data_IF_760295189222
#
_entry.id   IF_760295189222
#
_cell.length_a   1.000
_cell.length_b   1.000
_cell.length_c   1.000
_cell.angle_alpha   90.00
_cell.angle_beta   90.00
_cell.angle_gamma   90.00
#
_symmetry.space_group_name_H-M   'P 1'
#
loop_
_entity.id
_entity.type
_entity.pdbx_description
1 polymer ?
#
# COMPACT_ATOMS: atom_id res chain seq x y z
N UNK A 1 13.82 21.42 15.04
CA UNK A 1 12.54 21.29 14.37
C UNK A 1 11.95 22.87 15.26
N UNK A 2 11.99 23.97 14.52
CA UNK A 2 11.28 24.94 14.87
C UNK A 2 9.59 24.82 15.82
N UNK A 3 9.28 25.02 16.59
CA UNK A 3 7.57 24.49 16.86
C UNK A 3 7.22 25.74 16.43
N UNK A 4 6.71 25.50 15.19
CA UNK A 4 5.47 26.59 15.01
C UNK A 4 4.51 26.69 15.05
N UNK A 5 3.75 27.51 15.74
CA UNK A 5 2.34 27.84 16.37
C UNK A 5 1.82 27.53 15.04
N UNK A 6 0.92 26.96 14.56
CA UNK A 6 -0.06 26.59 14.04
C UNK A 6 -1.10 27.20 13.90
N UNK A 7 -1.28 28.12 13.37
CA UNK A 7 -2.19 28.84 12.78
C UNK A 7 -3.59 28.77 11.93
N UNK A 8 -4.68 29.15 12.23
CA UNK A 8 -5.97 28.58 12.34
C UNK A 8 -5.76 28.71 10.28
N UNK A 9 -6.07 28.01 9.72
CA UNK A 9 -6.60 27.93 8.09
C UNK A 9 -4.80 27.65 7.34
N UNK A 10 -3.93 27.15 8.53
CA UNK A 10 -2.50 26.45 7.38
C UNK A 10 -3.15 25.51 7.18
N UNK A 11 -3.09 24.88 5.99
CA UNK A 11 -2.67 23.69 6.04
C UNK A 11 -1.35 23.09 4.89
N UNK A 12 -0.89 21.62 5.05
CA UNK A 12 0.40 21.14 4.76
C UNK A 12 1.08 20.92 5.30
N UNK A 13 1.05 20.76 6.80
CA UNK A 13 2.04 20.36 8.11
C UNK A 13 2.54 18.96 7.94
N UNK A 14 1.93 17.88 7.48
CA UNK A 14 2.07 16.23 7.29
C UNK A 14 3.44 16.74 5.86
N UNK A 15 2.92 17.23 5.00
CA UNK A 15 4.05 17.21 3.38
C UNK A 15 3.84 16.10 2.74
N UNK A 16 4.86 15.52 2.08
CA UNK A 16 4.72 14.20 1.40
C UNK A 16 5.62 13.26 2.39
N UNK A 17 4.91 11.75 1.48
CA UNK A 17 5.84 10.47 2.69
C UNK A 17 5.70 10.76 4.13
N UNK A 18 4.53 10.99 4.67
CA UNK A 18 4.00 10.93 6.10
C UNK A 18 2.42 10.84 6.03
N UNK A 19 2.18 9.68 6.57
CA UNK A 19 0.97 8.99 7.17
C UNK A 19 0.80 10.13 8.45
N UNK A 20 -0.54 10.09 7.96
CA UNK A 20 -1.33 11.20 9.02
C UNK A 20 -2.60 10.31 9.93
N UNK A 21 -2.88 9.90 10.81
CA UNK A 21 -3.62 9.47 11.54
C UNK A 21 -4.97 10.34 11.87
N UNK A 22 -6.20 9.93 11.77
CA UNK A 22 -7.10 11.16 11.99
C UNK A 22 -8.20 9.95 12.50
N UNK A 23 -9.17 10.84 13.53
CA UNK A 23 -10.49 10.57 14.12
C UNK A 23 -11.74 11.56 13.57
N UNK A 24 -12.72 10.87 13.11
CA UNK A 24 -14.18 11.74 12.98
C UNK A 24 -14.81 11.20 14.21
N UNK A 25 -14.57 12.53 15.29
CA UNK A 25 -15.91 12.02 16.58
C UNK A 25 -17.11 12.12 16.56
N UNK A 26 -17.88 13.00 15.28
CA UNK A 26 -19.17 12.52 14.63
C UNK A 26 -19.63 11.80 14.45
N UNK A 27 -18.49 10.50 13.98
CA UNK A 27 -19.17 9.52 13.30
C UNK A 27 -18.62 7.63 13.21
N UNK A 28 -17.83 8.33 14.57
CA UNK A 28 -17.24 7.13 15.09
C UNK A 28 -16.21 6.23 14.30
N UNK A 29 -15.74 6.88 13.02
CA UNK A 29 -14.70 6.83 12.59
C UNK A 29 -13.09 6.91 12.72
N UNK A 30 -12.10 6.03 12.50
CA UNK A 30 -11.25 6.39 12.64
C UNK A 30 -10.36 6.36 11.61
N UNK A 31 -9.37 6.82 10.85
CA UNK A 31 -8.48 6.44 9.75
C UNK A 31 -6.88 6.78 9.47
N UNK A 32 -6.48 6.60 8.34
CA UNK A 32 -5.50 7.33 7.86
C UNK A 32 -5.26 7.82 6.72
N UNK A 33 -4.61 8.79 6.11
CA UNK A 33 -4.25 9.12 5.26
C UNK A 33 -2.83 9.43 4.80
N UNK A 34 -2.42 9.30 3.79
CA UNK A 34 -1.20 9.34 3.05
C UNK A 34 -0.88 9.94 1.70
N UNK A 35 0.45 10.73 1.68
CA UNK A 35 0.26 11.21 0.28
C UNK A 35 1.99 10.86 0.30
N UNK A 36 2.11 10.14 -0.51
CA UNK A 36 3.80 9.65 -1.12
C UNK A 36 4.07 10.30 -2.58
N UNK A 37 5.30 10.85 -2.54
CA UNK A 37 5.87 11.37 -3.78
C UNK A 37 7.28 11.32 -3.68
N UNK A 38 7.99 11.95 -3.08
CA UNK A 38 9.75 11.40 -3.22
C UNK A 38 10.35 9.78 -2.92
N UNK A 39 8.85 9.42 -1.99
CA UNK A 39 9.22 7.85 -1.64
C UNK A 39 9.06 7.40 -2.74
N UNK A 40 7.93 7.33 -3.21
CA UNK A 40 7.57 6.42 -4.66
C UNK A 40 8.21 6.76 -6.23
N UNK A 41 8.73 7.95 -6.44
CA UNK A 41 9.33 8.09 -7.54
C UNK A 41 11.07 7.38 -7.15
N UNK A 42 11.32 7.42 -5.95
CA UNK A 42 12.81 6.44 -6.06
C UNK A 42 12.40 5.31 -5.91
N UNK A 43 11.54 4.35 -5.32
CA UNK A 43 11.07 3.00 -5.62
C UNK A 43 10.83 2.92 -7.19
N UNK A 44 10.19 3.43 -7.78
CA UNK A 44 9.69 3.89 -9.54
C UNK A 44 11.08 3.67 -10.59
N UNK A 45 11.84 4.58 -10.25
CA UNK A 45 12.96 5.16 -11.16
C UNK A 45 14.06 3.79 -10.48
N UNK A 46 14.23 3.12 -10.19
CA UNK A 46 14.73 1.91 -9.91
C UNK A 46 14.88 1.11 -10.81
N UNK A 47 13.51 0.61 -11.54
CA UNK A 47 13.19 0.07 -12.91
C UNK A 47 12.79 0.15 -13.91
N UNK A 48 12.20 1.52 -13.99
CA UNK A 48 12.14 1.92 -15.32
C UNK A 48 10.50 1.46 -15.69
N UNK A 49 9.36 1.25 -14.94
CA UNK A 49 8.31 0.91 -15.00
C UNK A 49 7.64 1.33 -16.39
N UNK A 50 6.61 1.08 -16.99
CA UNK A 50 5.74 1.75 -17.73
C UNK A 50 4.62 1.88 -17.20
N UNK A 51 4.12 2.99 -17.63
CA UNK A 51 2.83 3.84 -16.93
C UNK A 51 2.39 3.06 -16.25
N UNK A 52 1.75 2.32 -16.71
CA UNK A 52 0.22 1.49 -16.30
C UNK A 52 1.00 0.59 -15.13
N UNK A 53 1.82 0.09 -15.12
CA UNK A 53 2.63 -0.81 -13.74
C UNK A 53 3.02 -0.20 -12.83
N UNK A 54 3.28 1.30 -12.97
CA UNK A 54 4.03 2.28 -12.40
C UNK A 54 2.92 2.74 -11.34
N UNK A 55 1.64 3.01 -12.34
CA UNK A 55 0.62 3.48 -11.41
C UNK A 55 -0.26 2.21 -10.35
N UNK A 56 -0.04 0.50 -11.14
CA UNK A 56 -0.33 -0.12 -10.23
C UNK A 56 0.48 -0.05 -8.30
N UNK A 57 1.68 -0.27 -8.77
CA UNK A 57 2.59 -0.25 -8.15
C UNK A 57 3.10 0.87 -6.67
N UNK A 58 2.01 1.96 -7.44
CA UNK A 58 2.13 3.21 -6.83
C UNK A 58 0.78 3.22 -5.77
N UNK A 59 0.01 2.94 -6.43
CA UNK A 59 -1.12 2.66 -5.27
C UNK A 59 -1.00 0.87 -4.48
N UNK A 60 -0.14 0.20 -4.51
CA UNK A 60 -0.01 -1.16 -3.91
C UNK A 60 0.78 -0.18 -2.42
N UNK A 61 1.81 0.46 -2.82
CA UNK A 61 3.20 1.11 -1.77
C UNK A 61 2.20 1.67 -1.52
N UNK A 62 0.92 2.84 -1.09
CA UNK A 62 0.11 3.53 -0.71
C UNK A 62 -0.74 2.73 0.34
N UNK A 63 -1.65 1.50 0.10
CA UNK A 63 -1.94 0.41 0.66
C UNK A 63 -1.36 -0.31 1.55
N UNK A 64 -0.28 -0.57 1.14
CA UNK A 64 0.59 -1.02 1.77
C UNK A 64 1.09 -0.21 3.16
N UNK A 65 1.21 1.23 3.47
CA UNK A 65 1.76 2.14 4.05
C UNK A 65 0.25 2.60 4.41
N UNK A 66 -0.65 2.21 4.02
CA UNK A 66 -1.88 2.85 5.13
C UNK A 66 -2.51 1.70 6.05
N UNK A 67 -2.05 0.08 5.67
CA UNK A 67 -2.49 -1.03 6.93
C UNK A 67 -1.44 -1.34 7.45
N UNK A 68 -0.05 -1.13 6.57
CA UNK A 68 1.28 -1.32 8.02
C UNK A 68 1.38 -0.25 9.01
N UNK A 69 1.09 1.28 8.67
CA UNK A 69 1.09 1.81 9.87
C UNK A 69 -0.26 1.59 10.90
N UNK A 70 -1.32 0.69 10.32
CA UNK A 70 -2.58 0.49 11.31
C UNK A 70 -2.87 0.03 12.00
N UNK A 71 -1.42 -0.90 11.79
CA UNK A 71 -1.74 -2.14 12.84
C UNK A 71 -0.19 -1.86 13.89
N UNK A 72 -0.97 -2.41 15.04
CA UNK A 72 0.03 -2.16 16.19
C UNK A 72 0.98 -3.44 16.13
N UNK A 73 1.94 -4.00 15.45
CA UNK A 73 2.53 -4.72 15.81
C UNK A 73 4.09 -3.96 14.94
N UNK A 74 5.21 -5.20 16.02
CA UNK A 74 6.44 -5.20 15.46
C UNK A 74 7.35 -6.00 14.84
N UNK A 75 7.62 -5.93 13.55
CA UNK A 75 7.72 -6.73 12.26
C UNK A 75 7.88 -6.36 11.25
N UNK A 76 7.45 -7.12 10.09
CA UNK A 76 6.61 -6.87 8.45
C UNK A 76 5.41 -7.09 8.14
N UNK A 77 4.90 -6.30 7.59
CA UNK A 77 3.94 -6.66 6.48
C UNK A 77 3.76 -6.31 5.31
N UNK A 78 3.22 -7.94 4.70
CA UNK A 78 3.36 -7.85 3.18
C UNK A 78 2.36 -7.69 2.60
N UNK A 79 2.17 -7.14 1.78
CA UNK A 79 1.18 -7.46 0.82
C UNK A 79 1.51 -7.93 -1.08
N UNK A 80 1.38 -9.05 -0.91
CA UNK A 80 1.61 -9.74 -2.08
C UNK A 80 1.12 -10.38 -3.04
N UNK A 81 0.58 -10.16 -4.49
CA UNK A 81 -0.35 -10.62 -5.29
C UNK A 81 0.61 -11.94 -6.45
N UNK A 82 -0.46 -12.66 -6.60
CA UNK A 82 0.26 -13.82 -7.81
C UNK A 82 -1.02 -13.96 -8.70
N UNK A 83 -1.12 -13.23 -9.30
CA UNK A 83 -1.98 -13.24 -10.56
C UNK A 83 -1.43 -14.07 -12.07
N UNK A 84 -2.65 -14.08 -12.91
CA UNK A 84 -2.13 -14.50 -14.50
C UNK A 84 -2.29 -13.25 -15.87
N UNK A 85 -2.37 -12.29 -15.09
CA UNK A 85 -2.74 -11.10 -15.72
C UNK A 85 -0.74 -10.60 -16.45
N UNK A 86 -0.81 -9.42 -17.26
CA UNK A 86 0.75 -9.10 -17.39
C UNK A 86 1.33 -8.72 -16.62
N UNK A 87 1.05 -8.54 -15.45
CA UNK A 87 1.92 -8.73 -14.17
C UNK A 87 1.66 -9.39 -12.95
N UNK A 88 2.68 -10.62 -13.23
CA UNK A 88 2.49 -11.92 -12.56
C UNK A 88 3.04 -11.56 -11.02
N UNK A 89 3.56 -11.09 -10.20
CA UNK A 89 3.95 -10.61 -9.37
C UNK A 89 4.15 -8.72 -8.58
N UNK A 90 3.06 -8.75 -8.13
CA UNK A 90 3.65 -7.68 -7.00
C UNK A 90 3.84 -7.80 -5.70
N UNK A 91 4.75 -7.16 -4.90
CA UNK A 91 5.51 -7.29 -3.68
C UNK A 91 5.74 -5.84 -2.93
N UNK A 92 4.63 -5.35 -2.03
CA UNK A 92 5.07 -4.41 -1.23
C UNK A 92 4.83 -5.18 0.00
N UNK A 93 5.91 -4.26 1.05
CA UNK A 93 6.80 -4.38 2.26
C UNK A 93 6.48 -3.23 2.97
N UNK A 94 6.12 -2.85 4.60
CA UNK A 94 6.07 -2.08 5.04
C UNK A 94 6.79 -3.08 6.60
N UNK A 95 8.15 -2.39 6.95
CA UNK A 95 8.76 -2.51 8.16
C UNK A 95 8.94 -1.57 8.96
N UNK A 96 7.93 -1.82 10.46
CA UNK A 96 7.79 -1.36 11.77
C UNK A 96 9.74 -0.68 12.09
N UNK A 97 9.53 0.40 12.23
CA UNK A 97 8.58 1.66 12.63
C UNK A 97 7.92 2.72 10.88
N UNK A 98 9.05 2.35 10.19
CA UNK A 98 9.12 3.57 9.06
C UNK A 98 9.55 3.00 7.20
N UNK A 99 9.97 1.68 7.58
CA UNK A 99 10.67 1.38 6.27
C UNK A 99 9.50 0.55 5.12
N UNK A 100 9.85 1.43 3.68
CA UNK A 100 8.38 0.41 2.56
C UNK A 100 9.67 0.50 1.56
N UNK A 101 9.24 -1.25 1.03
CA UNK A 101 9.86 -1.23 -0.30
C UNK A 101 8.79 -1.72 -1.32
N UNK A 102 8.95 -1.90 -2.28
CA UNK A 102 8.33 -2.47 -3.31
C UNK A 102 8.96 -3.08 -4.65
N UNK A 103 7.83 -3.66 -5.02
CA UNK A 103 8.85 -4.67 -6.48
C UNK A 103 7.41 -5.13 -7.62
N UNK A 104 7.58 -4.89 -8.56
CA UNK A 104 6.18 -5.41 -9.24
C UNK A 104 7.25 -6.12 -10.98
N UNK A 105 7.06 -7.41 -11.01
CA UNK A 105 7.62 -8.39 -12.03
C UNK A 105 6.46 -8.36 -13.32
N UNK A 106 6.64 -7.95 -14.52
CA UNK A 106 5.58 -7.74 -15.63
C UNK A 106 6.27 -8.71 -16.59
N UNK A 107 5.32 -9.02 -17.59
CA UNK A 107 5.21 -9.69 -18.98
C UNK A 107 5.51 -8.39 -20.15
N UNK A 108 6.68 -7.98 -20.77
CA UNK A 108 6.32 -6.52 -21.59
C UNK A 108 5.53 -7.29 -22.97
N UNK A 109 5.16 -8.13 -23.43
CA UNK A 109 4.33 -8.74 -24.88
C UNK A 109 3.29 -8.70 -24.17
N UNK A 110 2.85 -9.71 -23.38
CA UNK A 110 1.48 -9.45 -22.50
C UNK A 110 1.15 -7.81 -21.80
N UNK A 111 1.97 -6.86 -21.78
CA UNK A 111 1.73 -5.53 -21.27
C UNK A 111 1.22 -4.68 -22.60
N UNK A 112 2.29 -4.63 -23.54
CA UNK A 112 2.04 -4.11 -24.81
C UNK A 112 0.42 -4.41 -25.63
N UNK A 113 0.17 -5.54 -25.27
CA UNK A 113 -0.97 -6.04 -26.10
C UNK A 113 -2.19 -5.51 -24.93
N UNK A 114 -2.22 -5.70 -24.03
CA UNK A 114 -3.27 -5.08 -22.94
C UNK A 114 -2.96 -3.76 -22.81
N UNK A 115 -1.85 -3.06 -23.28
CA UNK A 115 -2.31 -1.31 -23.23
C UNK A 115 -2.52 -1.04 -24.60
N UNK A 116 -2.25 -1.97 -26.05
CA UNK A 116 -3.06 -1.41 -27.36
C UNK A 116 -4.31 -1.88 -27.26
N UNK A 117 -5.09 -2.63 -26.55
CA UNK A 117 -6.37 -2.80 -26.27
C UNK A 117 -6.83 -2.43 -25.46
N UNK A 118 -6.24 -1.40 -24.54
CA UNK A 118 -7.01 -0.22 -23.56
C UNK A 118 -7.17 -0.82 -22.37
N UNK A 119 -6.52 -1.81 -21.97
CA UNK A 119 -6.74 -2.76 -20.38
C UNK A 119 -5.83 -2.53 -19.49
N UNK A 120 -5.72 -1.35 -19.12
CA UNK A 120 -4.64 -0.87 -18.43
C UNK A 120 -5.05 -0.24 -16.82
N UNK A 121 -6.24 -1.05 -16.31
CA UNK A 121 -6.78 -0.71 -14.80
C UNK A 121 -5.94 -1.94 -14.31
N UNK A 122 -5.61 -1.34 -13.07
CA UNK A 122 -5.02 -2.36 -11.84
C UNK A 122 -5.48 -3.50 -12.12
N UNK A 123 -6.93 -4.02 -11.68
CA UNK A 123 -7.33 -5.34 -11.80
C UNK A 123 -7.02 -6.13 -13.49
N UNK A 124 -6.99 -5.28 -14.01
CA UNK A 124 -6.50 -6.06 -15.69
C UNK A 124 -5.70 -6.34 -15.95
N UNK A 125 -4.82 -5.97 -15.00
CA UNK A 125 -3.37 -6.09 -15.06
C UNK A 125 -2.76 -7.16 -14.36
N UNK A 126 -3.46 -7.00 -13.29
CA UNK A 126 -3.52 -8.36 -12.19
C UNK A 126 -4.42 -9.62 -12.57
N UNK A 127 -4.93 -9.69 -13.20
CA UNK A 127 -5.30 -10.82 -14.05
C UNK A 127 -6.38 -11.36 -12.69
N UNK A 128 -6.51 -12.75 -12.69
CA UNK A 128 -6.86 -13.49 -11.63
C UNK A 128 -5.90 -14.34 -11.39
N UNK A 129 -6.09 -14.59 -9.77
CA UNK A 129 -5.62 -14.77 -8.81
C UNK A 129 -5.85 -14.91 -7.41
N UNK A 130 -4.57 -14.32 -6.73
CA UNK A 130 -4.72 -14.09 -4.91
C UNK A 130 -3.64 -12.99 -4.60
N UNK A 131 -4.49 -12.43 -4.00
CA UNK A 131 -4.18 -11.13 -3.06
C UNK A 131 -3.52 -11.83 -1.45
N UNK A 132 -2.55 -12.18 -0.98
CA UNK A 132 -2.24 -12.15 0.09
C UNK A 132 -1.69 -11.08 1.32
N UNK A 133 -2.01 -10.81 2.22
CA UNK A 133 -1.43 -9.93 3.53
C UNK A 133 -0.98 -10.89 4.33
N UNK A 134 0.53 -10.39 4.44
CA UNK A 134 1.20 -11.25 5.21
C UNK A 134 1.75 -10.14 6.92
N UNK A 135 1.32 -10.56 7.74
CA UNK A 135 1.91 -10.54 8.80
C UNK A 135 3.19 -10.79 9.50
N UNK A 136 4.10 -10.55 9.77
CA UNK A 136 5.46 -11.18 10.57
C UNK A 136 5.84 -10.75 11.34
N UNK A 137 5.64 -11.23 12.70
CA UNK A 137 5.69 -10.28 14.13
C UNK A 137 7.59 -11.12 14.85
N UNK A 138 8.44 -11.80 13.95
CA UNK A 138 9.37 -11.94 14.19
C UNK A 138 9.44 -13.39 14.87
N UNK A 139 10.28 -14.07 14.96
CA UNK A 139 11.12 -15.76 15.34
C UNK A 139 10.62 -16.26 15.85
N UNK A 140 9.37 -15.68 17.66
CA UNK A 140 8.74 -16.02 18.37
C UNK A 140 7.53 -16.26 18.13
N UNK A 141 7.14 -15.86 17.30
CA UNK A 141 5.48 -15.70 16.34
C UNK A 141 5.41 -16.45 14.63
N UNK A 142 4.01 -17.10 14.71
CA UNK A 142 3.89 -17.30 13.58
C UNK A 142 3.30 -16.64 12.86
N UNK A 143 4.10 -16.35 11.00
CA UNK A 143 3.86 -15.68 10.52
C UNK A 143 1.93 -15.60 10.38
N UNK A 144 1.21 -14.56 10.27
CA UNK A 144 -0.54 -14.77 10.00
C UNK A 144 -0.71 -13.95 8.44
N UNK A 145 -1.55 -15.34 7.92
CA UNK A 145 -2.00 -15.09 6.21
C UNK A 145 -2.79 -14.49 5.95
N UNK A 146 -3.71 -13.51 5.80
CA UNK A 146 -5.17 -13.50 4.83
C UNK A 146 -4.60 -13.67 3.97
N UNK A 147 -5.93 -14.29 2.58
CA UNK A 147 -5.93 -14.42 0.96
C UNK A 147 -7.28 -14.28 0.81
N UNK A 148 -7.05 -13.23 -0.31
CA UNK A 148 -7.97 -12.49 -0.63
C UNK A 148 -8.35 -12.99 -2.22
N UNK A 149 -8.94 -13.81 -3.07
CA UNK A 149 -9.16 -14.23 -4.48
C UNK A 149 -9.19 -12.40 -4.97
N UNK A 150 -7.98 -12.43 -6.70
CA UNK A 150 -8.77 -11.31 -7.42
C UNK A 150 -9.73 -12.10 -8.70
N UNK A 151 -10.46 -11.12 -8.70
CA UNK A 151 -12.23 -11.41 -9.27
C UNK A 151 -12.56 -10.47 -10.04
N UNK A 152 -11.09 -9.00 -10.69
CA UNK A 152 -11.83 -8.38 -11.02
C UNK A 152 -11.78 -7.09 -10.28
N UNK A 153 -11.96 -7.18 -8.68
CA UNK A 153 -12.15 -6.30 -8.12
C UNK A 153 -11.09 -5.48 -7.98
N UNK A 154 -11.05 -3.91 -7.47
CA UNK A 154 -10.10 -2.92 -7.11
C UNK A 154 -9.60 -3.75 -6.21
N UNK A 155 -8.48 -2.88 -6.05
CA UNK A 155 -7.54 -2.62 -4.68
C UNK A 155 -8.22 -2.54 -3.38
N UNK A 156 -8.89 -1.46 -3.33
CA UNK A 156 -9.40 -0.69 -2.59
C UNK A 156 -10.78 -1.69 -1.98
N UNK A 157 -11.24 -2.64 -2.86
CA UNK A 157 -12.17 -3.39 -2.59
C UNK A 157 -11.85 -4.70 -1.64
N UNK A 158 -10.99 -4.94 -2.41
CA UNK A 158 -9.57 -6.24 -1.64
C UNK A 158 -9.53 -6.29 -0.70
N UNK A 159 -9.10 -4.60 0.06
CA UNK A 159 -8.68 -4.18 1.10
C UNK A 159 -9.78 -4.45 2.04
N UNK A 160 -10.94 -3.61 1.42
CA UNK A 160 -12.24 -3.62 2.16
C UNK A 160 -12.43 -5.19 2.50
N UNK A 161 -12.71 -6.28 1.96
CA UNK A 161 -12.91 -7.75 2.21
C UNK A 161 -12.19 -8.06 2.93
N UNK A 162 -10.95 -7.86 2.80
CA UNK A 162 -9.97 -8.60 3.90
C UNK A 162 -10.51 -8.10 5.18
N UNK A 163 -10.47 -6.48 5.49
CA UNK A 163 -11.07 -6.18 7.19
C UNK A 163 -11.98 -6.52 7.74
N UNK A 164 -12.90 -6.64 6.84
CA UNK A 164 -14.02 -7.35 7.05
C UNK A 164 -14.46 -8.99 7.52
N UNK A 165 -13.71 -9.94 6.56
CA UNK A 165 -13.08 -10.83 6.95
C UNK A 165 -12.79 -11.01 7.93
N UNK A 166 -11.26 -10.54 7.95
CA UNK A 166 -10.21 -10.85 9.41
C UNK A 166 -10.38 -10.29 10.41
N UNK A 167 -10.87 -9.03 10.69
CA UNK A 167 -10.79 -8.10 11.28
C UNK A 167 -12.49 -7.75 12.13
N UNK A 168 -13.00 -7.81 11.44
CA UNK A 168 -14.73 -8.08 11.53
C UNK A 168 -14.69 -6.21 11.64
N UNK A 169 -13.83 -5.61 11.14
CA UNK A 169 -14.30 -3.67 10.94
C UNK A 169 -14.72 -3.30 9.87
N UNK A 170 -15.97 -2.72 9.54
CA UNK A 170 -16.54 -2.24 8.41
C UNK A 170 -14.94 -1.12 7.75
N UNK A 171 -14.83 -1.61 6.84
CA UNK A 171 -13.34 -0.29 6.13
C UNK A 171 -13.30 0.16 4.71
N UNK A 172 -13.29 1.15 4.35
CA UNK A 172 -13.19 1.61 3.24
C UNK A 172 -12.05 2.15 2.79
N UNK A 173 -11.64 2.14 2.08
CA UNK A 173 -10.07 2.45 1.69
C UNK A 173 -10.61 3.30 0.11
N UNK A 174 -9.75 4.35 -0.33
CA UNK A 174 -9.53 4.82 -1.43
C UNK A 174 -8.20 5.54 -1.95
N UNK A 175 -7.35 4.69 -2.77
CA UNK A 175 -6.24 4.77 -3.45
C UNK A 175 -6.24 5.86 -5.16
N UNK A 176 -5.25 6.35 -5.35
CA UNK A 176 -5.22 6.80 -6.52
C UNK A 176 -3.89 7.03 -6.51
N UNK A 177 -2.96 6.86 -8.08
CA UNK A 177 -1.83 7.32 -8.42
C UNK A 177 -1.87 8.16 -9.70
N UNK A 178 -0.93 9.04 -10.17
CA UNK A 178 -1.37 10.00 -10.97
C UNK A 178 0.88 10.47 -11.60
N UNK A 179 0.71 10.53 -12.71
CA UNK A 179 2.22 10.86 -13.10
C UNK A 179 1.68 12.65 -13.44
N UNK A 180 2.87 13.45 -12.57
CA UNK A 180 2.81 14.42 -12.91
C UNK A 180 3.58 15.22 -13.56
N UNK A 181 3.02 16.39 -14.28
CA UNK A 181 4.33 17.04 -15.14
C UNK A 181 4.22 18.57 -14.89
N UNK A 182 5.91 18.81 -14.28
CA UNK A 182 5.91 19.69 -13.79
C UNK A 182 7.51 20.32 -13.48
N UNK A 183 7.72 21.42 -13.21
CA UNK A 183 9.68 21.98 -14.08
C UNK A 183 9.98 21.72 -12.60
N UNK A 184 11.17 21.67 -12.67
CA UNK A 184 12.19 21.84 -11.32
C UNK A 184 12.38 23.00 -10.92
N UNK A 185 13.04 23.46 -10.20
CA UNK A 185 13.67 24.76 -9.36
C UNK A 185 14.50 25.76 -10.89
N UNK A 186 15.09 25.23 -11.85
CA UNK A 186 15.78 25.14 -12.35
C UNK A 186 14.84 25.59 -14.15
N UNK A 187 13.50 25.39 -13.78
CA UNK A 187 12.77 25.13 -15.04
C UNK A 187 12.67 24.22 -15.78
N UNK A 188 13.58 23.34 -15.42
CA UNK A 188 13.47 22.12 -16.67
C UNK A 188 11.90 21.27 -16.52
N UNK A 189 11.64 20.92 -17.28
CA UNK A 189 10.67 19.59 -17.33
C UNK A 189 10.98 18.48 -16.60
N UNK A 190 10.14 18.38 -15.77
CA UNK A 190 9.93 16.87 -14.30
C UNK A 190 9.02 16.07 -14.87
N UNK A 191 9.13 14.68 -14.96
CA UNK A 191 7.69 13.62 -14.52
C UNK A 191 8.53 13.29 -13.19
N UNK A 192 7.12 13.66 -12.27
CA UNK A 192 7.12 12.89 -10.88
C UNK A 192 5.83 11.85 -10.74
N UNK A 193 6.10 11.24 -10.50
CA UNK A 193 4.97 9.77 -9.83
C UNK A 193 4.62 10.84 -8.17
N UNK A 194 3.40 11.00 -7.95
CA UNK A 194 2.34 11.19 -6.69
C UNK A 194 1.43 10.33 -6.54
N UNK A 195 1.06 9.45 -5.27
CA UNK A 195 0.29 8.86 -5.12
C UNK A 195 -0.19 9.42 -3.79
N UNK A 196 -1.54 8.76 -3.56
CA UNK A 196 -2.44 9.39 -1.91
C UNK A 196 -3.57 8.27 -2.44
N UNK A 197 -3.83 7.87 -0.20
CA UNK A 197 -5.04 7.58 -0.44
C UNK A 197 -5.52 8.12 1.53
N UNK A 198 -6.56 7.37 1.19
CA UNK A 198 -7.42 7.01 2.44
C UNK A 198 -7.50 6.09 3.47
N UNK A 199 -7.97 5.48 3.67
CA UNK A 199 -8.29 4.18 5.06
C UNK A 199 -9.26 4.56 6.11
N UNK A 200 -10.67 4.61 5.93
CA UNK A 200 -11.77 4.48 6.91
C UNK A 200 -11.93 3.75 7.88
N UNK A 201 -12.02 3.49 8.87
CA UNK A 201 -12.21 2.38 9.65
C UNK A 201 -13.69 2.58 10.67
N UNK A 202 -14.85 1.83 10.89
CA UNK A 202 -15.84 2.31 11.47
C UNK A 202 -15.55 1.36 12.88
N UNK A 203 -15.30 2.34 14.03
CA UNK A 203 -15.12 1.71 15.12
C UNK A 203 -15.68 2.21 16.78
N UNK A 204 -17.15 1.95 16.61
CA UNK A 204 -17.71 2.68 17.57
C UNK A 204 -17.65 2.23 19.06
N UNK A 205 -17.72 3.52 20.03
CA UNK A 205 -17.38 3.03 21.20
C UNK A 205 -18.50 2.56 22.04
N UNK A 206 -19.54 2.07 21.90
CA UNK A 206 -20.84 1.10 21.81
C UNK A 206 -20.46 -0.15 21.10
N UNK A 207 -19.86 -1.29 22.25
CA UNK A 207 -20.17 -2.42 21.74
C UNK A 207 -21.60 -2.71 20.94
N UNK A 208 -22.86 -2.52 21.44
CA UNK A 208 -23.89 -2.96 20.49
C UNK A 208 -24.30 -2.18 19.03
N UNK A 209 -23.45 -1.39 18.80
CA UNK A 209 -22.97 -1.06 17.59
C UNK A 209 -21.89 -1.30 16.60
N UNK A 210 -21.07 -2.69 16.93
CA UNK A 210 -20.23 -3.46 16.36
C UNK A 210 -21.09 -4.54 16.26
N UNK A 211 -22.35 -4.70 16.60
CA UNK A 211 -22.47 -6.55 16.23
C UNK A 211 -23.75 -6.05 15.57
N UNK A 212 -23.46 -7.45 14.63
CA UNK A 212 -24.23 -7.37 13.49
C UNK A 212 -25.51 -7.86 13.90
N UNK A 213 -26.68 -7.36 13.48
CA UNK A 213 -27.81 -8.37 14.19
C UNK A 213 -27.50 -9.95 14.31
N UNK A 214 -28.12 -10.45 15.39
CA UNK A 214 -28.47 -12.10 14.96
C UNK A 214 -29.16 -12.71 14.34
N UNK A 215 -28.71 -13.20 13.35
CA UNK A 215 -29.30 -14.20 12.64
C UNK A 215 -30.39 -15.43 13.39
N UNK A 216 -31.72 -14.73 12.79
CA UNK A 216 -32.31 -15.13 13.73
C UNK A 216 -32.79 -16.75 13.35
N UNK A 217 -33.19 -17.73 14.56
CA UNK A 217 -33.27 -19.14 14.31
C UNK A 217 -34.68 -19.52 13.33
N UNK A 218 -34.69 -19.28 12.20
CA UNK A 218 -35.40 -20.69 11.41
C UNK A 218 -36.61 -20.41 11.34
N UNK A 219 -37.62 -19.08 11.52
CA UNK A 219 -38.62 -19.07 11.16
C UNK A 219 -39.14 -18.34 10.00
N UNK A 220 -39.25 -18.36 8.91
CA UNK A 220 -39.22 -18.26 7.49
C UNK A 220 -39.90 -16.75 7.31
N UNK A 221 -39.16 -15.83 8.33
CA UNK A 221 -39.64 -14.12 7.56
C UNK A 221 -38.92 -13.78 6.43
N UNK A 222 -39.47 -13.95 4.94
CA UNK A 222 -39.07 -13.73 3.67
C UNK A 222 -38.90 -12.01 3.70
N UNK A 223 -38.99 -11.39 4.93
CA UNK A 223 -38.12 -10.24 4.71
C UNK A 223 -36.93 -9.87 4.57
N UNK A 224 -36.16 -9.04 3.30
CA UNK A 224 -34.78 -8.88 3.16
C UNK A 224 -34.60 -8.17 4.39
N UNK A 225 -33.74 -9.15 5.14
CA UNK A 225 -33.23 -7.89 6.56
C UNK A 225 -31.70 -7.25 5.42
N UNK A 226 -32.41 -5.84 4.97
CA UNK A 226 -31.22 -4.69 5.08
C UNK A 226 -30.67 -5.04 6.29
N UNK A 227 -28.99 -5.27 6.02
CA UNK A 227 -28.53 -5.34 6.95
C UNK A 227 -27.97 -3.49 7.42
N UNK A 228 -29.11 -3.26 8.53
CA UNK A 228 -28.65 -2.21 9.30
C UNK A 228 -27.02 -1.27 9.50
N UNK A 229 -27.19 -1.08 8.61
CA UNK A 229 -25.57 -0.49 8.72
C UNK A 229 -25.81 0.84 9.39
N UNK A 230 -24.97 1.21 10.63
CA UNK A 230 -24.71 2.39 11.23
C UNK A 230 -24.79 3.74 10.24
N UNK A 231 -25.96 4.36 10.78
CA UNK A 231 -26.32 5.62 9.69
C UNK A 231 -24.65 6.87 9.70
N UNK A 232 -24.14 6.83 10.86
CA UNK A 232 -22.77 6.91 10.75
C UNK A 232 -21.91 6.59 9.94
N UNK A 233 -21.74 5.22 10.02
CA UNK A 233 -20.74 4.33 9.13
C UNK A 233 -21.83 4.92 7.48
N UNK A 234 -22.22 4.61 7.18
CA UNK A 234 -22.71 5.15 5.96
C UNK A 234 -22.73 6.18 5.23
N UNK A 235 -22.98 7.60 6.32
CA UNK A 235 -22.68 8.90 6.20
C UNK A 235 -21.02 8.88 5.78
N UNK A 236 -20.44 8.41 6.40
CA UNK A 236 -18.52 8.39 6.49
C UNK A 236 -18.53 7.63 5.57
N UNK A 237 -18.64 6.26 4.89
CA UNK A 237 -18.76 5.80 3.46
C UNK A 237 -19.13 6.38 2.29
N UNK A 238 -19.89 7.25 2.22
CA UNK A 238 -20.89 8.17 1.58
C UNK A 238 -19.70 9.31 1.26
N UNK A 239 -19.31 10.43 2.51
CA UNK A 239 -18.29 11.28 2.43
C UNK A 239 -16.94 10.48 1.61
N UNK A 240 -16.63 9.52 2.13
CA UNK A 240 -15.07 9.05 1.85
C UNK A 240 -15.34 8.57 -0.06
N UNK A 241 -16.31 8.17 -0.49
CA UNK A 241 -16.50 7.87 -1.49
C UNK A 241 -16.45 8.95 -2.54
N UNK A 242 -16.84 10.24 -1.89
CA UNK A 242 -16.70 11.48 -2.75
C UNK A 242 -15.26 12.07 -3.27
N UNK A 243 -14.23 10.82 -2.60
CA UNK A 243 -12.76 11.71 -3.19
C UNK A 243 -12.49 11.26 -4.29
N UNK A 244 -11.85 12.03 -5.11
CA UNK A 244 -11.38 11.81 -6.46
C UNK A 244 -10.15 11.58 -6.33
N UNK A 245 -9.38 10.61 -7.67
CA UNK A 245 -7.86 10.55 -7.66
C UNK A 245 -7.12 11.98 -7.96
N UNK A 246 -7.64 13.25 -8.45
CA UNK A 246 -6.83 14.06 -8.28
C UNK A 246 -7.01 15.06 -6.99
N UNK A 247 -7.70 14.89 -6.46
CA UNK A 247 -7.69 15.49 -5.24
C UNK A 247 -6.76 14.50 -4.17
N UNK A 248 -6.48 13.34 -4.11
CA UNK A 248 -5.55 12.60 -3.69
C UNK A 248 -3.97 12.89 -4.04
N UNK A 249 -3.75 12.94 -5.25
CA UNK A 249 -2.83 13.18 -6.09
C UNK A 249 -2.15 14.84 -6.28
N UNK A 250 -3.30 15.75 -6.03
CA UNK A 250 -3.13 17.57 -5.88
C UNK A 250 -2.07 17.59 -4.70
N UNK A 251 -0.81 18.44 -5.43
CA UNK A 251 0.06 18.94 -4.62
C UNK A 251 -0.81 20.46 -3.65
N UNK A 252 -1.48 20.69 -3.89
CA UNK A 252 -2.89 21.78 -3.65
C UNK A 252 -3.31 21.34 -2.65
N UNK A 253 -3.77 19.81 -2.71
CA UNK A 253 -4.67 19.83 -1.47
C UNK A 253 -3.70 18.35 -0.37
N UNK A 254 -3.42 18.75 0.14
CA UNK A 254 -2.51 18.63 1.11
C UNK A 254 -3.55 17.48 2.47
N UNK A 255 -3.21 16.80 2.84
CA UNK A 255 -3.93 15.59 3.87
C UNK A 255 -5.15 16.33 4.59
N UNK A 256 -4.34 17.21 5.55
CA UNK A 256 -5.78 17.82 6.39
C UNK A 256 -6.64 18.87 5.50
N UNK A 257 -6.07 19.21 4.53
CA UNK A 257 -6.93 20.13 3.87
C UNK A 257 -7.94 18.98 3.44
N UNK A 258 -7.82 17.55 2.56
CA UNK A 258 -8.96 16.68 2.41
C UNK A 258 -9.60 16.57 3.44
N UNK A 259 -9.02 15.97 4.54
CA UNK A 259 -9.72 15.84 5.94
C UNK A 259 -10.69 16.49 5.94
N UNK A 260 -10.24 18.02 6.21
CA UNK A 260 -11.56 19.48 6.42
C UNK A 260 -12.38 19.27 5.46
N UNK A 261 -11.75 18.84 4.16
CA UNK A 261 -13.52 19.02 3.08
C UNK A 261 -14.21 17.94 3.19
N UNK A 262 -13.65 16.76 3.37
CA UNK A 262 -14.49 14.99 3.91
C UNK A 262 -15.31 15.75 5.06
N UNK A 263 -14.61 16.34 6.35
CA UNK A 263 -15.28 15.92 7.76
C UNK A 263 -15.30 17.16 8.74
N UNK A 264 -14.88 18.54 7.47
CA UNK A 264 -15.52 19.92 8.64
C UNK A 264 -16.88 19.65 9.41
N UNK A 265 -18.16 19.24 8.88
CA UNK A 265 -19.60 19.53 9.98
C UNK A 265 -19.02 18.17 10.91
N UNK A 266 -18.87 17.55 11.15
CA UNK A 266 -18.52 15.73 12.14
C UNK A 266 -17.00 16.37 12.86
N UNK A 267 -16.67 17.14 12.80
CA UNK A 267 -15.63 17.36 13.90
C UNK A 267 -14.27 16.54 13.79
N UNK A 268 -13.44 16.43 12.63
CA UNK A 268 -12.36 15.83 12.46
C UNK A 268 -11.14 16.29 13.18
N UNK A 269 -10.34 15.20 13.20
CA UNK A 269 -9.14 15.64 14.61
C UNK A 269 -7.94 14.88 13.80
N UNK A 270 -7.07 15.77 13.14
CA UNK A 270 -5.79 15.05 12.76
C UNK A 270 -4.69 14.73 14.07
N UNK A 271 -3.88 13.59 14.00
CA UNK A 271 -3.19 13.45 14.74
C UNK A 271 -1.50 13.89 14.38
N UNK A 272 -0.44 13.51 15.34
CA UNK A 272 0.77 13.80 14.77
C UNK A 272 1.02 13.01 13.42
N UNK A 273 1.97 13.17 12.45
CA UNK A 273 2.07 12.65 11.38
C UNK A 273 3.18 11.31 11.45
N UNK A 274 3.11 10.24 11.15
CA UNK A 274 4.17 9.67 11.28
C UNK A 274 5.10 9.33 9.36
N UNK A 275 6.38 9.42 9.47
CA UNK A 275 7.38 9.78 8.41
C UNK A 275 7.19 8.25 7.50
N UNK A 276 7.72 7.79 6.42
CA UNK A 276 7.75 6.38 5.76
C UNK A 276 8.70 7.10 4.90
N UNK A 277 9.87 6.21 4.90
CA UNK A 277 11.29 5.86 4.38
C UNK A 277 11.00 4.69 3.11
N UNK A 278 12.04 4.33 2.10
CA UNK A 278 12.29 3.51 1.19
C UNK A 278 13.68 3.14 1.72
N UNK A 279 13.72 1.79 2.72
CA UNK A 279 14.97 1.25 3.03
C UNK A 279 14.70 0.15 2.76
N UNK A 280 15.53 -0.59 1.98
CA UNK A 280 16.33 -1.85 1.63
C UNK A 280 16.72 -2.46 2.80
N UNK A 281 16.03 -3.87 3.12
CA UNK A 281 16.98 -4.57 3.85
C UNK A 281 18.10 -5.48 3.45
N UNK A 282 18.16 -5.48 2.57
CA UNK A 282 19.35 -6.25 1.72
C UNK A 282 20.73 -5.58 2.70
N UNK A 283 21.43 -6.89 2.59
CA UNK A 283 22.88 -6.61 2.55
C UNK A 283 23.49 -7.70 2.10
N UNK A 284 25.08 -7.29 2.00
CA UNK A 284 26.26 -8.71 1.91
C UNK A 284 26.16 -9.42 2.73
N UNK A 285 25.51 -9.56 3.82
CA UNK A 285 25.92 -10.70 4.91
C UNK A 285 24.33 -11.53 4.47
N UNK A 286 23.58 -10.90 4.52
CA UNK A 286 21.58 -11.48 3.79
C UNK A 286 21.98 -12.35 2.38
N UNK A 287 22.60 -11.92 1.27
CA UNK A 287 22.59 -12.16 -0.02
C UNK A 287 23.64 -13.73 0.26
N UNK A 288 24.93 -12.95 0.73
CA UNK A 288 25.84 -14.53 0.98
C UNK A 288 25.16 -15.43 1.40
N UNK A 289 24.53 -15.22 2.70
CA UNK A 289 23.53 -16.58 2.95
C UNK A 289 22.80 -17.09 2.47
N UNK A 290 22.15 -16.58 1.30
CA UNK A 290 20.95 -17.24 -0.11
C UNK A 290 22.26 -18.12 -0.40
N UNK A 291 22.61 -17.26 -1.16
CA UNK A 291 23.97 -17.78 -2.09
C UNK A 291 25.03 -19.11 -1.20
N UNK A 292 24.97 -19.50 -0.28
CA UNK A 292 25.23 -20.45 0.82
C UNK A 292 24.89 -21.75 0.65
N UNK A 293 23.02 -21.52 0.13
CA UNK A 293 22.15 -22.68 0.38
C UNK A 293 22.57 -23.00 -1.10
N UNK A 294 23.11 -22.82 -2.11
CA UNK A 294 22.78 -22.88 -3.27
C UNK A 294 24.08 -24.25 -3.93
N UNK A 295 23.84 -25.16 -4.60
CA UNK A 295 24.61 -26.60 -5.04
C UNK A 295 26.30 -25.63 -5.44
N UNK A 296 26.92 -26.27 -5.22
CA UNK A 296 28.54 -26.08 -6.40
C UNK A 296 28.33 -25.63 -7.85
N UNK A 297 27.35 -26.65 -8.40
CA UNK A 297 27.20 -26.76 -9.94
C UNK A 297 26.53 -25.36 -10.33
N UNK A 298 25.39 -25.03 -8.96
CA UNK A 298 24.87 -23.76 -9.70
C UNK A 298 25.59 -22.62 -9.34
N UNK A 299 26.49 -22.18 -8.34
CA UNK A 299 27.57 -21.31 -7.75
C UNK A 299 28.20 -21.37 -9.58
N UNK A 300 28.86 -22.72 -9.68
CA UNK A 300 29.49 -22.42 -11.01
C UNK A 300 29.05 -21.87 -12.63
N UNK A 301 27.72 -22.37 -12.42
CA UNK A 301 26.94 -21.41 -13.28
C UNK A 301 26.50 -19.98 -13.39
N UNK A 302 26.59 -19.65 -12.18
CA UNK A 302 26.06 -18.19 -12.04
C UNK A 302 27.47 -17.44 -11.73
N UNK A 303 28.71 -18.27 -12.25
CA UNK A 303 30.14 -17.51 -12.04
C UNK A 303 30.08 -16.61 -13.11
N UNK A 304 30.61 -15.37 -13.84
CA UNK A 304 30.74 -15.15 -15.00
C UNK A 304 31.83 -13.98 -14.42
N UNK A 305 32.98 -14.10 -15.21
CA UNK A 305 34.09 -13.37 -15.47
C UNK A 305 35.35 -13.73 -13.55
N UNK A 306 34.69 -14.72 -13.07
CA UNK A 306 35.47 -14.88 -12.03
C UNK A 306 34.54 -14.48 -10.55
N UNK A 307 33.46 -13.65 -11.02
CA UNK A 307 32.30 -13.05 -9.88
C UNK A 307 31.40 -13.27 -9.97
N UNK A 308 30.51 -13.61 -8.96
CA UNK A 308 28.95 -13.69 -8.99
C UNK A 308 28.90 -12.17 -8.54
N UNK A 309 27.57 -11.75 -9.76
CA UNK A 309 26.98 -10.41 -9.15
C UNK A 309 25.68 -10.88 -9.28
N UNK A 310 24.83 -10.82 -8.09
CA UNK A 310 23.57 -10.92 -7.71
C UNK A 310 22.95 -9.09 -7.13
N UNK A 311 22.18 -8.96 -8.18
CA UNK A 311 21.31 -7.65 -7.62
C UNK A 311 20.24 -7.93 -7.12
N UNK A 312 19.87 -6.92 -6.25
CA UNK A 312 18.60 -7.39 -5.36
C UNK A 312 16.79 -6.25 -5.82
N UNK A 313 16.04 -7.40 -6.41
CA UNK A 313 15.43 -6.76 -6.88
C UNK A 313 14.59 -5.54 -6.58
N UNK A 314 14.83 -5.28 -4.98
CA UNK A 314 13.73 -4.27 -4.43
C UNK A 314 14.51 -2.90 -4.48
N UNK A 315 15.68 -2.98 -4.41
CA UNK A 315 17.02 -1.58 -4.57
C UNK A 315 17.63 -1.74 -5.63
N UNK A 316 17.89 -2.54 -6.74
CA UNK A 316 18.29 -2.67 -7.75
C UNK A 316 20.20 -2.48 -7.31
N UNK A 317 20.72 -2.73 -5.83
CA UNK A 317 22.05 -2.79 -5.46
C UNK A 317 22.41 -4.12 -6.01
N UNK A 318 23.49 -4.08 -6.77
CA UNK A 318 24.64 -4.81 -7.31
C UNK A 318 25.36 -5.06 -5.77
N UNK A 319 25.51 -6.36 -5.22
CA UNK A 319 26.46 -6.92 -4.76
C UNK A 319 27.42 -8.00 -5.65
N UNK A 320 29.25 -7.53 -5.78
CA UNK A 320 29.56 -8.64 -6.51
C UNK A 320 30.59 -9.79 -5.19
N UNK A 321 30.45 -10.86 -5.48
CA UNK A 321 30.92 -11.97 -4.58
C UNK A 321 32.03 -12.82 -5.62
N UNK A 322 33.32 -13.02 -4.75
CA UNK A 322 34.47 -14.00 -4.94
C UNK A 322 33.31 -15.60 -4.94
N UNK A 323 33.76 -16.87 -5.85
CA UNK A 323 32.98 -17.86 -5.51
C UNK A 323 33.95 -17.79 -4.29
N UNK A 324 35.24 -18.03 -4.01
CA UNK A 324 36.07 -18.65 -2.54
C UNK A 324 34.95 -17.36 -1.40
N UNK A 325 34.09 -16.78 -1.83
CA UNK A 325 33.84 -16.20 -0.27
C UNK A 325 32.60 -17.33 -0.42
N UNK A 326 31.36 -17.12 -0.99
CA UNK A 326 30.33 -18.13 -0.94
C UNK A 326 30.31 -19.48 -0.56
N UNK A 327 31.06 -20.59 -0.93
CA UNK A 327 31.46 -22.01 -0.99
C UNK A 327 31.87 -22.00 0.41
N UNK A 328 31.50 -22.35 1.15
CA UNK A 328 31.92 -23.02 2.77
C UNK A 328 32.51 -23.87 2.13
N UNK A 329 33.63 -24.23 3.34
CA UNK A 329 34.90 -25.11 3.16
C UNK A 329 34.31 -26.36 3.89
#
# INVERSE_FOLDING_TARGET
MSNKQAELGEFGFAGDDRVVPFQVEGLDVRGRAVQVGPLVNTILDRHAYPQPVARLLAEAIVLTVLIGTSLKFDGKFTVQTKGDGPVDLLVADFSTPESVRAYARFNEDALAEAVAEGRTSPEQLLGNGVLAFTIDQGAFMQPYQGIVPLDGSSLEDIAGVYFRQSEQIPTRVRLGAAELFDRDENGKPRRTWRAGGLIAQFLPEAPDRMRLPDLHGGDGDERDFEVSHDDAWEEARMLVDTIDADELTDPQVGIERLLFRLFHERGVRAYAPQAVYDRCSCSRDKIKGVLQGFSAEEIESSTEDGKITVTCEFCSTSYDYEPAEVVAA
#
